data_IF_513328908336
#
_entry.id   IF_513328908336
#
_cell.length_a   1.000
_cell.length_b   1.000
_cell.length_c   1.000
_cell.angle_alpha   90.00
_cell.angle_beta   90.00
_cell.angle_gamma   90.00
#
_symmetry.space_group_name_H-M   'P 1'
#
loop_
_entity.id
_entity.type
_entity.pdbx_description
1 polymer ?
#
# COMPACT_ATOMS: atom_id res chain seq x y z
N UNK A 1 22.74 11.12 6.10
CA UNK A 1 22.64 11.57 4.84
C UNK A 1 21.24 11.07 3.76
N UNK A 2 20.99 12.64 3.30
CA UNK A 2 19.47 11.85 2.40
C UNK A 2 20.00 11.16 1.29
N UNK A 3 18.75 10.46 0.72
CA UNK A 3 18.79 9.72 -0.95
C UNK A 3 18.33 10.85 -1.26
N UNK A 4 17.68 12.08 -1.69
CA UNK A 4 17.29 12.90 -2.45
C UNK A 4 17.56 14.09 -2.78
N UNK A 5 18.01 14.77 -3.79
CA UNK A 5 18.28 16.38 -4.17
C UNK A 5 17.50 17.48 -3.62
N UNK A 6 16.03 16.54 -4.18
CA UNK A 6 15.06 17.46 -4.46
C UNK A 6 13.48 17.44 -4.09
N UNK A 7 12.72 17.94 -3.42
CA UNK A 7 11.57 17.75 -2.76
C UNK A 7 10.43 17.02 -4.45
N UNK A 8 11.41 16.98 -5.28
CA UNK A 8 10.81 16.35 -6.82
C UNK A 8 11.09 14.94 -7.07
N UNK A 9 12.62 14.45 -6.75
CA UNK A 9 13.03 13.04 -6.06
C UNK A 9 12.20 12.87 -5.05
N UNK A 10 11.70 12.95 -3.69
CA UNK A 10 10.78 12.36 -2.94
C UNK A 10 9.79 11.88 -3.29
N UNK A 11 9.27 13.01 -4.25
CA UNK A 11 7.82 12.90 -4.88
C UNK A 11 7.73 11.57 -5.79
N UNK A 12 8.47 11.41 -6.56
CA UNK A 12 8.95 10.86 -7.44
C UNK A 12 9.06 9.27 -7.22
N UNK A 13 10.13 9.11 -6.16
CA UNK A 13 10.21 7.75 -5.12
C UNK A 13 8.92 7.30 -5.07
N UNK A 14 8.41 8.48 -4.12
CA UNK A 14 7.11 7.88 -3.14
C UNK A 14 5.69 7.67 -3.99
N UNK A 15 5.30 8.45 -4.80
CA UNK A 15 4.72 7.63 -5.93
C UNK A 15 4.53 6.88 -7.04
N UNK A 16 5.71 5.96 -6.93
CA UNK A 16 6.06 4.77 -7.28
C UNK A 16 5.31 3.68 -6.82
N UNK A 17 5.64 4.21 -4.84
CA UNK A 17 4.92 3.40 -4.18
C UNK A 17 3.58 2.98 -4.13
N UNK A 18 2.74 4.38 -4.24
CA UNK A 18 1.31 4.63 -3.87
C UNK A 18 0.83 3.65 -4.96
N UNK A 19 1.53 3.94 -6.64
CA UNK A 19 1.06 3.32 -7.44
C UNK A 19 0.98 1.63 -7.22
N UNK A 20 2.11 1.46 -6.48
CA UNK A 20 2.51 -0.07 -6.31
C UNK A 20 1.24 -0.70 -5.36
N UNK A 21 1.06 0.29 -3.99
CA UNK A 21 0.37 -0.22 -3.19
C UNK A 21 -1.43 -0.38 -3.68
N UNK A 22 -1.42 0.84 -4.62
CA UNK A 22 -2.96 0.47 -4.89
C UNK A 22 -3.11 -0.98 -6.35
N UNK A 23 -2.32 -0.86 -6.55
CA UNK A 23 -2.07 -2.63 -7.60
C UNK A 23 -2.29 -3.46 -6.87
N UNK A 24 -1.40 -3.54 -5.71
CA UNK A 24 -1.73 -4.74 -4.46
C UNK A 24 -2.93 -4.90 -4.19
N UNK A 25 -3.72 -3.93 -4.00
CA UNK A 25 -5.75 -3.78 -3.50
C UNK A 25 -6.01 -4.22 -4.12
N UNK A 26 -6.02 -3.96 -5.67
CA UNK A 26 -6.60 -4.24 -6.41
C UNK A 26 -6.54 -5.45 -6.60
N UNK A 27 -5.14 -6.28 -6.72
CA UNK A 27 -4.90 -7.67 -6.67
C UNK A 27 -5.68 -8.81 -5.33
N UNK A 28 -5.81 -7.81 -4.29
CA UNK A 28 -6.21 -8.65 -3.41
C UNK A 28 -7.59 -8.79 -3.39
N UNK A 29 -8.29 -7.72 -3.94
CA UNK A 29 -9.73 -7.61 -4.21
C UNK A 29 -9.96 -8.70 -5.69
N UNK A 30 -9.61 -8.82 -6.74
CA UNK A 30 -9.29 -9.96 -7.72
C UNK A 30 -8.88 -11.35 -7.34
N UNK A 31 -8.48 -11.14 -6.63
CA UNK A 31 -8.07 -12.80 -6.15
C UNK A 31 -9.01 -13.40 -5.02
N UNK A 32 -10.07 -11.89 -4.20
CA UNK A 32 -10.97 -12.93 -3.17
C UNK A 32 -12.02 -13.05 -4.36
N UNK A 33 -12.46 -12.14 -4.74
CA UNK A 33 -13.72 -11.96 -6.15
C UNK A 33 -13.38 -13.69 -7.38
N UNK A 34 -12.15 -14.07 -7.47
CA UNK A 34 -12.25 -15.42 -8.21
C UNK A 34 -12.18 -16.05 -7.25
N UNK A 35 -11.87 -16.39 -6.10
CA UNK A 35 -12.13 -17.76 -4.97
C UNK A 35 -13.28 -17.68 -4.54
N UNK A 36 -14.57 -16.87 -4.60
CA UNK A 36 -15.97 -16.78 -4.52
C UNK A 36 -16.79 -17.44 -5.73
N UNK A 37 -16.14 -16.51 -7.08
CA UNK A 37 -16.80 -17.10 -8.22
C UNK A 37 -17.17 -18.19 -8.85
N UNK A 38 -18.32 -18.53 -9.04
CA UNK A 38 -18.74 -19.95 -9.41
C UNK A 38 -18.68 -21.14 -8.39
N UNK A 39 -18.25 -21.27 -7.19
CA UNK A 39 -18.62 -22.14 -6.35
C UNK A 39 -20.01 -22.11 -5.62
N UNK A 40 -20.13 -23.53 -5.77
CA UNK A 40 -21.47 -23.84 -5.17
C UNK A 40 -21.97 -23.40 -3.38
N UNK A 41 -23.07 -23.11 -3.73
CA UNK A 41 -23.68 -22.47 -2.43
C UNK A 41 -23.14 -23.06 -1.21
N UNK A 42 -22.83 -24.66 -1.07
CA UNK A 42 -22.56 -25.44 0.32
C UNK A 42 -20.81 -25.02 0.56
N UNK A 43 -20.28 -24.99 -0.73
CA UNK A 43 -18.43 -24.61 -1.03
C UNK A 43 -18.90 -23.11 -0.48
N UNK A 44 -19.27 -22.17 -1.03
CA UNK A 44 -19.41 -20.90 -1.08
C UNK A 44 -19.49 -20.43 1.04
N UNK A 45 -20.56 -21.15 1.27
CA UNK A 45 -20.43 -20.60 2.95
C UNK A 45 -19.18 -21.57 3.67
N UNK A 46 -18.54 -21.86 3.21
CA UNK A 46 -17.27 -22.44 4.18
C UNK A 46 -15.94 -21.64 3.73
N UNK A 47 -16.20 -21.46 2.34
CA UNK A 47 -14.84 -20.71 1.74
C UNK A 47 -14.99 -19.29 2.16
N UNK A 48 -16.23 -18.73 1.63
CA UNK A 48 -16.20 -17.03 2.04
C UNK A 48 -15.72 -16.51 3.33
N UNK A 49 -15.52 -17.03 4.09
CA UNK A 49 -15.20 -16.22 5.69
C UNK A 49 -14.12 -16.08 5.68
N UNK A 50 -13.24 -17.28 5.18
CA UNK A 50 -11.76 -17.48 5.11
C UNK A 50 -11.10 -16.75 4.11
N UNK A 51 -11.68 -16.60 3.07
CA UNK A 51 -11.56 -15.87 1.72
C UNK A 51 -11.51 -14.35 2.00
N UNK A 52 -12.76 -14.04 3.03
CA UNK A 52 -13.12 -12.50 3.44
C UNK A 52 -12.04 -12.24 4.46
N UNK A 53 -11.35 -13.08 5.19
CA UNK A 53 -10.84 -13.16 6.67
C UNK A 53 -9.04 -12.67 5.88
N UNK A 54 -8.72 -13.43 4.83
CA UNK A 54 -7.59 -13.33 4.00
C UNK A 54 -7.42 -11.73 3.64
N UNK A 55 -8.34 -11.22 2.66
CA UNK A 55 -8.47 -10.31 2.31
C UNK A 55 -8.63 -8.91 3.01
N UNK A 56 -8.93 -9.30 4.35
CA UNK A 56 -9.02 -7.65 5.62
C UNK A 56 -7.89 -7.67 5.73
N UNK A 57 -7.36 -9.23 6.51
CA UNK A 57 -5.30 -9.21 6.73
C UNK A 57 -4.69 -8.13 5.40
N UNK A 58 -4.95 -8.52 4.32
CA UNK A 58 -3.80 -7.91 2.77
C UNK A 58 -4.87 -6.44 3.08
N UNK A 59 -5.42 -6.28 3.02
CA UNK A 59 -5.54 -4.54 3.44
C UNK A 59 -5.28 -3.68 4.36
N UNK A 60 -5.07 -4.71 5.57
CA UNK A 60 -5.05 -3.81 7.03
C UNK A 60 -3.40 -4.00 6.30
N UNK A 61 -2.78 -5.12 6.20
CA UNK A 61 -1.19 -5.19 5.98
C UNK A 61 -1.09 -3.45 4.81
N UNK A 62 -1.44 -3.80 4.14
CA UNK A 62 -1.93 -2.29 2.83
C UNK A 62 -1.81 -0.68 3.64
N UNK A 63 -2.82 -0.90 4.10
CA UNK A 63 -2.88 0.51 4.65
C UNK A 63 -2.01 0.93 5.95
N UNK A 64 -0.98 -0.19 6.67
CA UNK A 64 0.05 -0.22 7.61
C UNK A 64 1.23 0.31 6.60
N UNK A 65 1.42 -0.22 5.14
CA UNK A 65 2.73 0.37 4.53
C UNK A 65 2.86 1.67 4.07
N UNK A 66 0.79 1.58 3.70
CA UNK A 66 0.73 3.05 2.64
C UNK A 66 1.18 4.24 4.04
N UNK A 67 0.52 3.97 5.09
CA UNK A 67 0.85 4.72 6.83
C UNK A 67 2.46 4.93 7.13
N UNK A 68 3.52 4.46 6.66
CA UNK A 68 4.75 4.09 6.63
C UNK A 68 5.37 4.38 5.51
N UNK A 69 4.84 4.76 4.53
CA UNK A 69 5.40 5.20 3.56
C UNK A 69 5.24 6.98 3.72
N UNK A 70 4.36 7.35 3.94
CA UNK A 70 3.74 8.68 3.65
C UNK A 70 4.60 9.38 5.29
N UNK A 71 4.94 8.41 6.44
CA UNK A 71 5.76 8.90 6.97
C UNK A 71 7.10 9.11 6.65
N UNK A 72 7.52 8.63 6.02
CA UNK A 72 9.06 8.40 5.14
C UNK A 72 9.31 9.29 4.47
N UNK A 73 8.11 9.60 3.68
CA UNK A 73 8.40 10.61 2.51
C UNK A 73 8.27 12.06 3.67
N UNK A 74 6.87 12.18 4.67
CA UNK A 74 7.09 13.50 4.88
C UNK A 74 8.62 13.54 5.47
N UNK A 75 8.96 12.49 6.55
CA UNK A 75 10.70 12.54 6.86
C UNK A 75 11.16 13.03 5.83
N UNK A 76 11.36 12.52 5.00
CA UNK A 76 12.18 13.02 3.62
C UNK A 76 12.23 14.34 3.47
N UNK A 77 11.28 14.77 3.08
CA UNK A 77 10.88 16.17 2.94
C UNK A 77 11.24 16.91 4.09
N UNK A 78 10.69 16.90 5.35
CA UNK A 78 11.32 17.81 6.65
C UNK A 78 13.11 17.74 6.06
N UNK A 79 13.60 17.12 5.89
CA UNK A 79 15.31 16.78 6.12
C UNK A 79 15.79 17.77 5.01
N UNK A 80 14.83 17.65 3.94
CA UNK A 80 15.39 18.32 2.95
C UNK A 80 14.97 19.90 3.19
N UNK A 81 13.89 20.43 3.59
CA UNK A 81 13.84 21.84 4.26
C UNK A 81 14.95 22.32 5.05
N UNK A 82 15.45 21.43 5.98
CA UNK A 82 16.10 21.46 7.11
C UNK A 82 17.63 21.78 6.44
N UNK A 83 18.20 20.61 5.16
CA UNK A 83 19.14 21.11 4.77
C UNK A 83 19.35 22.57 3.84
N UNK A 84 17.64 22.69 3.51
CA UNK A 84 17.66 24.12 2.76
C UNK A 84 18.26 25.70 3.87
N UNK A 85 17.31 25.08 4.78
CA UNK A 85 17.40 25.78 6.44
C UNK A 85 18.78 26.34 6.29
N UNK A 86 19.54 25.41 6.76
CA UNK A 86 21.05 25.11 7.08
C UNK A 86 22.18 26.19 6.06
N UNK A 87 21.83 26.14 4.54
CA UNK A 87 22.65 26.28 3.23
C UNK A 87 21.98 27.79 3.58
#
# INVERSE_FOLDING_TARGET
>A
MTQYRTADDVEARFASRVVEIAARERDAWEEYLNTIRGIDTDVYQQAEPLAWRRLRRQIAQLAHDRRRDEFERDRAVAELNGLRLAS
#
